data_IF_441299649244
#
_entry.id   IF_441299649244
#
_cell.length_a   1.000
_cell.length_b   1.000
_cell.length_c   1.000
_cell.angle_alpha   90.00
_cell.angle_beta   90.00
_cell.angle_gamma   90.00
#
_symmetry.space_group_name_H-M   'P 1'
#
loop_
_entity.id
_entity.type
_entity.pdbx_description
1 polymer ?
#
# COMPACT_ATOMS: atom_id res chain seq x y z
N UNK A 1 -8.73 9.26 -4.04
CA UNK A 1 -7.52 9.36 -4.90
C UNK A 1 -7.57 7.90 -5.91
N UNK A 2 -7.48 8.41 -7.03
CA UNK A 2 -7.27 7.06 -8.06
C UNK A 2 -6.13 6.99 -8.99
N UNK A 3 -5.19 6.45 -8.62
CA UNK A 3 -3.87 6.68 -9.97
C UNK A 3 -4.73 5.37 -11.22
N UNK A 4 -4.87 6.53 -12.25
CA UNK A 4 -5.62 5.95 -13.35
C UNK A 4 -4.51 6.64 -14.91
N UNK A 5 -4.05 5.53 -15.19
CA UNK A 5 -2.94 6.08 -16.57
C UNK A 5 -2.92 5.13 -17.45
N UNK A 6 -2.99 5.04 -18.96
CA UNK A 6 -2.51 3.90 -19.76
C UNK A 6 -0.84 3.55 -19.40
N UNK A 7 -0.03 4.96 -19.18
CA UNK A 7 1.26 3.93 -18.54
C UNK A 7 1.36 3.41 -17.64
N UNK A 8 0.42 2.81 -16.63
CA UNK A 8 0.31 1.93 -15.75
C UNK A 8 -0.08 0.56 -15.97
N UNK A 9 -0.85 0.46 -17.16
CA UNK A 9 -1.62 -0.88 -17.59
C UNK A 9 -0.11 -2.11 -17.65
N UNK A 10 -0.24 -3.14 -17.09
CA UNK A 10 0.61 -4.12 -17.86
C UNK A 10 1.65 -4.03 -16.69
N UNK A 11 1.35 -3.08 -15.52
CA UNK A 11 2.96 -3.36 -14.45
C UNK A 11 2.57 -4.95 -13.79
N UNK A 12 3.94 -5.37 -13.09
CA UNK A 12 3.82 -6.09 -13.04
C UNK A 12 4.09 -5.49 -10.91
N UNK A 13 4.38 -6.29 -9.97
CA UNK A 13 4.55 -5.93 -8.73
C UNK A 13 6.23 -4.37 -8.30
N UNK A 14 7.03 -4.34 -9.22
CA UNK A 14 8.02 -3.55 -9.46
C UNK A 14 7.67 -2.15 -9.58
N UNK A 15 6.72 -2.21 -10.79
CA UNK A 15 6.16 -1.13 -11.50
C UNK A 15 5.03 -0.42 -10.75
N UNK A 16 4.04 -1.44 -9.97
CA UNK A 16 3.00 -0.96 -9.29
C UNK A 16 3.62 -0.05 -8.08
N UNK A 17 4.43 -1.01 -7.45
CA UNK A 17 5.47 -0.27 -5.84
C UNK A 17 5.54 1.25 -6.44
N UNK A 18 6.59 1.54 -7.40
CA UNK A 18 7.16 2.19 -8.32
C UNK A 18 6.08 3.49 -8.39
N UNK A 19 5.10 3.58 -9.14
CA UNK A 19 3.50 4.53 -8.97
C UNK A 19 3.53 4.60 -7.53
N UNK A 20 2.78 4.04 -6.73
CA UNK A 20 2.40 4.00 -5.47
C UNK A 20 3.02 4.76 -4.57
N UNK A 21 4.58 4.39 -4.72
CA UNK A 21 4.89 5.19 -3.81
C UNK A 21 5.31 6.49 -4.15
N UNK A 22 5.07 7.07 -5.72
CA UNK A 22 5.35 8.65 -5.80
C UNK A 22 4.13 9.47 -4.91
N UNK A 23 3.27 8.25 -5.42
CA UNK A 23 1.26 9.06 -4.95
C UNK A 23 1.46 9.01 -3.38
N UNK A 24 1.83 7.67 -2.65
CA UNK A 24 2.06 7.78 -0.94
C UNK A 24 2.88 8.85 -0.95
N UNK A 25 4.24 9.24 -1.16
CA UNK A 25 5.30 10.20 -1.04
C UNK A 25 4.44 11.96 -0.45
N UNK A 26 3.59 12.30 -1.67
CA UNK A 26 2.28 13.05 -1.90
C UNK A 26 1.86 13.52 -0.78
N UNK A 27 1.39 12.74 0.11
CA UNK A 27 0.58 12.17 1.32
C UNK A 27 1.00 12.48 2.78
N UNK A 28 2.36 12.23 2.53
CA UNK A 28 2.96 12.29 3.61
C UNK A 28 2.56 11.45 4.85
N UNK A 29 2.22 10.15 4.72
CA UNK A 29 1.49 9.21 5.67
C UNK A 29 2.85 8.74 6.94
N UNK A 30 1.90 8.55 8.55
CA UNK A 30 2.61 8.38 8.95
C UNK A 30 2.32 6.76 8.90
N UNK A 31 1.74 6.21 8.69
CA UNK A 31 1.27 4.92 8.79
C UNK A 31 0.79 4.07 7.19
N UNK A 32 1.13 3.35 5.81
CA UNK A 32 0.76 2.81 5.00
C UNK A 32 0.07 1.42 5.22
N UNK A 33 -0.87 1.08 5.23
CA UNK A 33 -1.79 -0.16 5.61
C UNK A 33 -2.04 -0.81 4.15
N UNK A 34 -1.43 -2.19 4.11
CA UNK A 34 -1.69 -2.65 2.50
C UNK A 34 -2.34 -4.46 3.06
N UNK A 35 -3.02 -4.60 1.73
CA UNK A 35 -3.45 -6.23 2.05
C UNK A 35 -2.27 -7.20 2.08
N UNK A 36 -1.90 -7.88 2.58
CA UNK A 36 -0.85 -9.09 2.71
C UNK A 36 -0.63 -9.49 0.98
N UNK A 37 -1.62 -9.75 0.00
CA UNK A 37 -1.61 -9.92 -1.18
C UNK A 37 -2.55 -9.70 -1.94
N UNK A 38 -2.85 -9.89 -3.09
CA UNK A 38 -3.70 -10.24 -4.21
C UNK A 38 -3.83 -11.63 -4.46
N UNK A 39 -5.36 -11.76 -5.11
CA UNK A 39 -5.86 -12.59 -5.30
C UNK A 39 -5.33 -13.13 -6.70
N UNK A 40 -5.08 -12.25 -7.70
CA UNK A 40 -4.99 -12.33 -8.91
C UNK A 40 -2.97 -13.13 -9.31
N UNK A 41 -2.27 -11.66 -8.64
CA UNK A 41 -0.97 -11.83 -8.36
C UNK A 41 -0.48 -13.08 -7.53
N UNK A 42 -0.77 -13.16 -6.57
CA UNK A 42 -0.46 -13.84 -5.43
C UNK A 42 0.97 -13.61 -4.66
N UNK A 43 1.37 -12.56 -5.14
CA UNK A 43 3.02 -12.10 -4.41
C UNK A 43 3.31 -12.05 -3.05
N UNK A 44 2.40 -11.59 -2.81
CA UNK A 44 2.49 -10.71 -1.68
C UNK A 44 3.88 -9.38 -1.38
N UNK A 45 4.73 -9.13 -3.10
CA UNK A 45 5.45 -8.42 -2.63
C UNK A 45 5.13 -6.64 -2.80
N UNK A 46 4.59 -6.12 -2.79
CA UNK A 46 3.73 -4.77 -3.10
C UNK A 46 3.81 -4.01 -2.17
N UNK A 47 3.58 -4.03 -0.79
CA UNK A 47 3.69 -3.93 0.49
C UNK A 47 5.66 -3.39 0.64
N UNK A 48 6.18 -4.93 0.83
CA UNK A 48 7.50 -4.70 1.32
C UNK A 48 8.32 -3.89 0.23
N UNK A 49 7.83 -3.94 -0.71
CA UNK A 49 8.39 -2.77 -1.80
C UNK A 49 8.37 -1.36 -1.56
N UNK A 50 7.24 -1.52 -1.10
CA UNK A 50 6.51 -0.04 -0.93
C UNK A 50 7.59 0.64 0.13
N UNK A 51 7.55 -0.39 1.38
CA UNK A 51 8.33 0.28 2.58
C UNK A 51 9.92 0.43 2.27
N UNK A 52 10.32 -0.74 1.13
CA UNK A 52 11.78 -0.12 0.84
C UNK A 52 11.85 1.39 -0.17
N UNK A 53 10.31 1.54 -1.07
CA UNK A 53 10.59 2.49 -2.17
C UNK A 53 10.40 3.78 -1.03
N UNK A 54 9.95 4.27 0.10
CA UNK A 54 9.81 4.91 1.19
C UNK A 54 10.71 5.25 1.97
N UNK A 55 11.40 4.47 2.66
CA UNK A 55 12.56 4.33 3.13
C UNK A 55 11.49 3.91 4.67
N UNK A 56 10.52 3.59 4.74
CA UNK A 56 9.60 3.55 5.99
C UNK A 56 10.17 1.86 6.59
N UNK A 57 9.90 1.74 7.70
CA UNK A 57 9.52 0.56 8.80
C UNK A 57 8.59 -0.41 7.83
N UNK A 58 8.78 -2.15 8.04
CA UNK A 58 8.34 -2.83 7.99
C UNK A 58 7.61 -3.64 8.29
N UNK A 59 6.32 -3.76 8.84
CA UNK A 59 5.74 -5.45 9.84
C UNK A 59 4.82 -5.95 8.50
N UNK A 60 5.05 -7.63 8.52
CA UNK A 60 4.37 -8.22 7.61
C UNK A 60 3.31 -9.09 8.28
N UNK A 61 1.86 -9.75 8.14
CA UNK A 61 1.07 -10.65 7.94
C UNK A 61 0.94 -10.40 9.69
N UNK A 62 -0.16 -8.96 9.65
CA UNK A 62 -0.37 -8.40 11.18
C UNK A 62 -2.25 -8.89 11.01
N UNK A 63 -2.32 -9.52 12.34
CA UNK A 63 -3.79 -9.61 12.14
C UNK A 63 -4.45 -8.89 13.16
N UNK A 64 -3.62 -7.98 14.44
CA UNK A 64 -4.23 -7.30 14.77
C UNK A 64 -3.51 -5.79 15.40
N UNK A 65 -3.84 -5.22 15.45
CA UNK A 65 -3.52 -3.55 16.26
C UNK A 65 -4.15 -2.95 16.71
N UNK A 66 -2.92 -2.26 18.27
CA UNK A 66 -4.16 -1.53 19.17
C UNK A 66 -2.84 -0.26 19.32
N UNK A 67 -3.35 0.91 19.51
CA UNK A 67 -2.82 2.01 19.87
C UNK A 67 -1.97 1.85 20.91
N UNK A 68 -0.88 2.22 21.18
CA UNK A 68 0.42 2.23 21.50
C UNK A 68 1.04 4.11 21.93
N UNK A 69 1.77 4.32 23.20
CA UNK A 69 1.86 5.48 23.27
C UNK A 69 2.92 6.00 22.13
N UNK A 70 4.12 5.63 21.61
CA UNK A 70 4.68 5.89 20.33
C UNK A 70 4.53 5.54 19.35
N UNK A 71 3.10 4.84 18.82
CA UNK A 71 2.71 4.57 17.73
C UNK A 71 1.39 3.02 17.89
N UNK A 72 1.89 2.33 17.28
CA UNK A 72 1.20 0.91 17.29
C UNK A 72 1.87 -0.20 17.77
N UNK A 73 0.83 -1.06 18.47
CA UNK A 73 1.15 -2.70 19.01
C UNK A 73 0.31 -3.29 18.05
N UNK A 74 1.13 -4.56 17.43
CA UNK A 74 0.98 -5.45 16.38
C UNK A 74 1.06 -7.01 17.03
N UNK A 75 0.34 -7.35 16.67
CA UNK A 75 0.27 -9.42 16.58
C UNK A 75 0.66 -9.73 15.20
N UNK A 76 1.23 -10.63 14.75
CA UNK A 76 1.17 -11.14 13.71
C UNK A 76 0.49 -12.52 13.55
N UNK A 77 0.38 -13.17 12.47
CA UNK A 77 -0.58 -14.56 12.23
C UNK A 77 0.13 -15.55 13.35
N UNK A 78 1.85 -15.24 13.74
CA UNK A 78 2.46 -16.40 14.43
C UNK A 78 2.35 -16.18 16.09
N UNK A 79 1.58 -15.27 16.45
CA UNK A 79 1.48 -14.93 17.34
C UNK A 79 2.22 -13.61 18.27
N UNK A 80 3.49 -13.40 17.52
CA UNK A 80 4.20 -12.63 18.13
C UNK A 80 3.62 -10.79 18.17
N UNK A 81 4.00 -10.45 19.11
CA UNK A 81 3.87 -8.88 19.14
C UNK A 81 5.03 -8.06 19.01
N UNK A 82 4.67 -7.12 18.99
CA UNK A 82 5.56 -5.71 19.08
C UNK A 82 5.13 -4.38 18.36
N UNK A 83 5.91 -3.37 18.88
CA UNK A 83 5.69 -1.82 18.67
C UNK A 83 6.31 -1.24 17.31
N UNK A 84 5.64 -0.72 16.11
CA UNK A 84 6.24 -0.28 15.91
C UNK A 84 5.97 1.39 15.56
N UNK A 85 6.77 2.08 15.32
CA UNK A 85 6.96 3.54 15.40
C UNK A 85 6.73 3.74 14.05
N UNK A 86 5.80 5.23 13.59
CA UNK A 86 5.88 6.07 12.33
C UNK A 86 7.43 6.12 12.07
N UNK A 87 7.48 6.39 10.78
CA UNK A 87 6.84 6.06 9.37
C UNK A 87 7.11 4.29 9.18
N UNK A 88 5.87 4.04 8.80
CA UNK A 88 5.73 2.20 8.59
C UNK A 88 4.58 2.27 7.47
N UNK A 89 5.37 0.73 7.30
CA UNK A 89 4.14 -0.16 6.46
C UNK A 89 3.96 -1.10 6.67
N UNK A 90 2.56 -1.56 7.05
CA UNK A 90 2.13 -2.60 7.41
C UNK A 90 0.94 -3.93 6.46
N UNK A 91 1.46 -5.03 6.39
CA UNK A 91 0.16 -5.64 5.43
C UNK A 91 -0.39 -6.16 6.25
N UNK A 92 -1.59 -6.20 5.91
CA UNK A 92 -2.66 -7.05 6.90
C UNK A 92 -3.37 -8.48 6.61
N UNK A 93 -3.47 -9.30 7.25
CA UNK A 93 -3.98 -10.44 7.00
C UNK A 93 -5.40 -10.46 6.71
N UNK A 94 -6.32 -11.59 6.44
CA UNK A 94 -7.39 -11.14 5.92
C UNK A 94 -8.85 -10.98 6.91
N UNK A 95 -9.18 -10.17 7.43
CA UNK A 95 -10.08 -9.53 8.83
C UNK A 95 -11.39 -10.27 7.93
N UNK A 96 -11.97 -11.10 9.15
CA UNK A 96 -13.15 -11.69 8.73
C UNK A 96 -14.55 -10.76 9.11
N UNK A 97 -14.02 -9.50 9.92
CA UNK A 97 -15.45 -8.20 9.90
C UNK A 97 -14.57 -7.39 9.46
N UNK A 98 -15.49 -6.84 8.21
CA UNK A 98 -15.60 -5.96 7.72
C UNK A 98 -16.99 -4.71 7.92
N UNK A 99 -16.28 -3.91 7.79
CA UNK A 99 -17.13 -2.80 8.35
C UNK A 99 -18.05 -2.29 7.21
N UNK A 100 -19.21 -2.53 7.07
CA UNK A 100 -19.86 -1.75 6.01
C UNK A 100 -20.22 -0.22 6.24
N UNK A 101 -20.33 0.81 5.02
CA UNK A 101 -20.14 2.21 5.35
C UNK A 101 -21.92 2.06 5.13
N UNK A 102 -21.84 3.46 6.38
CA UNK A 102 -24.01 3.68 6.45
C UNK A 102 -24.01 4.21 5.71
N UNK A 103 -25.25 3.46 5.36
CA UNK A 103 -26.29 4.13 4.15
C UNK A 103 -26.38 5.38 4.33
N UNK A 104 -26.53 6.29 4.79
CA UNK A 104 -26.40 8.08 4.80
C UNK A 104 -24.66 8.31 4.52
N UNK A 105 -23.97 7.33 4.18
CA UNK A 105 -22.54 7.93 3.72
C UNK A 105 -22.30 8.68 2.40
N UNK A 106 -22.13 9.54 2.52
CA UNK A 106 -22.55 10.55 1.15
C UNK A 106 -20.83 10.21 0.04
N UNK A 107 -21.20 9.87 -0.97
CA UNK A 107 -20.22 9.76 -1.87
C UNK A 107 -19.12 11.17 -2.30
N UNK A 108 -17.88 10.94 -1.90
CA UNK A 108 -17.12 12.03 -2.28
C UNK A 108 -16.22 11.58 -3.17
N UNK A 109 -16.36 13.05 -3.97
CA UNK A 109 -15.47 13.32 -5.50
C UNK A 109 -13.72 12.19 -5.08
N UNK A 110 -13.72 11.37 -6.24
CA UNK A 110 -12.38 10.73 -6.39
C UNK A 110 -11.94 11.65 -7.07
N UNK A 111 -10.44 11.89 -6.85
CA UNK A 111 -9.49 12.58 -7.48
C UNK A 111 -8.68 11.72 -8.21
N UNK A 112 -8.86 12.23 -9.69
CA UNK A 112 -8.24 11.13 -10.66
C UNK A 112 -6.67 11.96 -10.78
N UNK A 113 -5.99 10.57 -10.79
CA UNK A 113 -4.39 11.23 -10.92
C UNK A 113 -3.27 10.47 -12.37
N UNK A 114 -3.17 10.72 -13.03
CA UNK A 114 -2.27 10.32 -14.28
C UNK A 114 -0.74 10.44 -14.12
N UNK A 115 0.04 9.56 -14.66
CA UNK A 115 1.51 9.68 -14.47
C UNK A 115 2.35 10.97 -14.60
N UNK A 116 1.85 11.99 -15.35
CA UNK A 116 2.42 13.31 -15.21
C UNK A 116 2.24 14.22 -13.86
N UNK A 117 0.49 13.39 -12.94
CA UNK A 117 0.47 14.40 -11.93
C UNK A 117 1.59 13.78 -10.63
N UNK A 118 2.29 12.60 -10.50
CA UNK A 118 2.56 12.30 -9.73
C UNK A 118 4.17 12.26 -10.14
N UNK A 119 4.46 12.91 -11.51
CA UNK A 119 6.08 12.99 -11.77
C UNK A 119 6.61 11.40 -12.30
N UNK A 120 5.80 10.63 -12.83
CA UNK A 120 6.50 9.37 -12.46
C UNK A 120 7.53 9.28 -13.90
N UNK A 121 8.52 8.73 -14.01
CA UNK A 121 9.02 8.56 -15.22
C UNK A 121 8.41 6.98 -15.92
N UNK A 122 8.03 7.29 -17.09
CA UNK A 122 7.04 6.60 -17.73
C UNK A 122 8.02 5.20 -17.89
N UNK A 123 9.23 5.48 -18.19
CA UNK A 123 10.10 4.16 -18.44
C UNK A 123 10.40 3.23 -17.15
N UNK A 124 9.87 3.67 -16.05
CA UNK A 124 9.76 2.53 -14.66
C UNK A 124 7.97 2.44 -14.79
N UNK A 125 7.08 2.49 -15.42
CA UNK A 125 5.78 2.43 -15.40
C UNK A 125 5.12 0.89 -16.07
N UNK A 126 3.91 0.62 -16.04
CA UNK A 126 3.18 -0.48 -16.70
C UNK A 126 4.24 -1.68 -16.95
N UNK A 127 4.01 -1.91 -18.25
CA UNK A 127 4.76 -2.81 -19.00
C UNK A 127 6.28 -2.88 -19.18
N UNK A 128 6.79 -1.29 -19.36
CA UNK A 128 8.34 -0.53 -19.67
C UNK A 128 8.77 -0.76 -18.31
N UNK A 129 8.43 -0.17 -17.15
CA UNK A 129 9.10 -0.71 -15.80
C UNK A 129 9.22 -1.77 -15.13
N UNK A 130 8.42 -3.56 -15.86
CA UNK A 130 8.16 -4.32 -15.81
C UNK A 130 9.26 -5.55 -15.91
N UNK A 131 10.53 -6.00 -15.12
CA UNK A 131 10.84 -6.83 -15.67
C UNK A 131 10.36 -8.76 -16.14
N UNK A 132 9.51 -8.89 -14.96
CA UNK A 132 9.03 -10.02 -15.42
C UNK A 132 7.61 -9.79 -16.24
N UNK A 133 7.83 -10.57 -17.58
CA UNK A 133 6.95 -10.24 -18.84
C UNK A 133 6.32 -11.65 -19.12
#
# INVERSE_FOLDING_TARGET
>A
MLLCDRAFAGADTLATSYALSLAIKRLCPDFVFCGRQSVDGDTGQVGPSLAVRLGFSLVTNVMSLESAENGLFYTDRLGNGGNISAPAVITLEKSRKLRLPSIRSKIKPIEILSANDINADISLCGLKGSPTR
#
